data_IF_014425089488
#
_entry.id   IF_014425089488
#
_cell.length_a   1.000
_cell.length_b   1.000
_cell.length_c   1.000
_cell.angle_alpha   90.00
_cell.angle_beta   90.00
_cell.angle_gamma   90.00
#
_symmetry.space_group_name_H-M   'P 1'
#
loop_
_entity.id
_entity.type
_entity.pdbx_description
1 polymer ?
#
# COMPACT_ATOMS: atom_id res chain seq x y z
N UNK A 1 1.71 -24.09 46.75
CA UNK A 1 2.08 -22.81 45.65
C UNK A 1 1.32 -23.21 44.18
N UNK A 2 0.19 -22.66 43.94
CA UNK A 2 -0.29 -23.23 42.63
C UNK A 2 -0.02 -22.00 41.48
N UNK A 3 0.59 -22.74 40.75
CA UNK A 3 1.14 -21.94 39.37
C UNK A 3 -0.32 -21.56 38.61
N UNK A 4 -0.90 -20.43 38.24
CA UNK A 4 -2.38 -19.81 37.42
C UNK A 4 -1.76 -20.40 36.13
N UNK A 5 -1.94 -21.02 35.96
CA UNK A 5 -1.74 -21.06 33.99
C UNK A 5 -2.62 -19.99 33.25
N UNK A 6 -1.95 -18.94 32.81
CA UNK A 6 -2.04 -17.98 31.75
C UNK A 6 -3.27 -18.56 30.77
N UNK A 7 -4.43 -18.41 31.05
CA UNK A 7 -5.03 -18.67 29.72
C UNK A 7 -4.79 -17.76 28.84
N UNK A 8 -4.52 -18.64 27.68
CA UNK A 8 -4.20 -18.28 26.24
C UNK A 8 -5.23 -17.61 25.46
N UNK A 9 -6.43 -16.96 25.46
CA UNK A 9 -7.58 -16.63 24.03
C UNK A 9 -7.31 -17.42 23.06
N UNK A 10 -7.92 -18.51 22.41
CA UNK A 10 -8.14 -19.13 21.69
C UNK A 10 -7.88 -18.16 20.48
N UNK A 11 -6.24 -18.58 19.79
CA UNK A 11 -6.08 -17.72 18.92
C UNK A 11 -6.69 -17.99 17.95
N UNK A 12 -7.62 -17.85 17.02
CA UNK A 12 -8.38 -17.95 16.22
C UNK A 12 -7.72 -18.51 14.97
N UNK A 13 -7.31 -19.42 14.79
CA UNK A 13 -6.29 -19.94 13.76
C UNK A 13 -6.96 -19.25 11.87
N UNK A 14 -6.13 -18.76 11.81
CA UNK A 14 -6.34 -18.06 10.20
C UNK A 14 -7.10 -18.86 9.85
N UNK A 15 -8.42 -18.26 8.56
CA UNK A 15 -9.05 -18.54 8.17
C UNK A 15 -8.72 -20.01 6.99
N UNK A 16 -7.16 -19.52 6.13
CA UNK A 16 -6.80 -19.98 5.48
C UNK A 16 -5.69 -21.25 5.65
N UNK A 17 -5.53 -21.72 7.29
CA UNK A 17 -4.58 -22.24 7.89
C UNK A 17 -4.84 -23.85 6.80
N UNK A 18 -3.69 -24.28 6.33
CA UNK A 18 -3.40 -25.66 5.76
C UNK A 18 -4.51 -25.51 4.27
N UNK A 19 -4.68 -24.07 3.76
CA UNK A 19 -5.21 -24.01 2.77
C UNK A 19 -3.75 -23.62 1.58
N UNK A 20 -4.06 -24.04 0.59
CA UNK A 20 -2.29 -23.36 -0.38
C UNK A 20 -3.65 -22.71 -1.44
N UNK A 21 -3.57 -21.46 -1.04
CA UNK A 21 -4.10 -20.33 -1.94
C UNK A 21 -3.38 -20.04 -3.11
N UNK A 22 -3.77 -20.52 -3.72
CA UNK A 22 -2.94 -20.05 -5.58
C UNK A 22 -3.27 -18.47 -6.00
N UNK A 23 -2.18 -18.44 -6.81
CA UNK A 23 -2.21 -17.04 -7.39
C UNK A 23 -3.64 -16.07 -7.00
N UNK A 24 -4.27 -14.72 -6.50
CA UNK A 24 -4.96 -14.19 -6.83
C UNK A 24 -5.34 -13.21 -7.77
N UNK A 25 -6.55 -13.35 -8.76
CA UNK A 25 -6.64 -13.05 -10.09
C UNK A 25 -6.36 -11.25 -9.27
N UNK A 26 -6.09 -10.60 -10.18
CA UNK A 26 -5.94 -8.99 -10.13
C UNK A 26 -7.19 -8.27 -9.81
N UNK A 27 -7.70 -7.43 -9.01
CA UNK A 27 -8.38 -6.47 -9.43
C UNK A 27 -9.14 -6.18 -10.90
N UNK A 28 -11.04 -6.46 -11.16
CA UNK A 28 -11.34 -4.97 -12.04
C UNK A 28 -11.33 -4.20 -11.52
N UNK A 29 -11.52 -3.78 -12.70
CA UNK A 29 -11.43 -1.84 -12.39
C UNK A 29 -12.86 -1.49 -11.75
N UNK A 30 -14.10 -2.41 -12.40
CA UNK A 30 -15.36 -2.38 -11.55
C UNK A 30 -15.20 -2.45 -9.71
N UNK A 31 -14.51 -3.49 -9.30
CA UNK A 31 -14.25 -3.79 -8.05
C UNK A 31 -13.45 -2.96 -7.54
N UNK A 32 -12.37 -2.36 -8.01
CA UNK A 32 -11.83 -1.66 -7.42
C UNK A 32 -12.82 -0.13 -6.78
N UNK A 33 -13.36 0.25 -8.00
CA UNK A 33 -14.42 1.54 -7.44
C UNK A 33 -15.73 0.90 -6.94
N UNK A 34 -15.93 -0.65 -6.34
CA UNK A 34 -17.24 -0.77 -5.62
C UNK A 34 -16.54 -1.06 -4.59
N UNK A 35 -15.11 -0.95 -4.09
CA UNK A 35 -14.26 -1.09 -2.96
C UNK A 35 -14.71 0.32 -2.46
N UNK A 36 -14.03 1.36 -3.10
CA UNK A 36 -13.89 2.93 -3.28
C UNK A 36 -14.93 3.28 -2.41
N UNK A 37 -16.31 3.31 -3.04
CA UNK A 37 -17.42 3.54 -2.91
C UNK A 37 -17.94 3.04 -1.75
N UNK A 38 -17.37 1.68 -1.25
CA UNK A 38 -18.13 1.49 0.07
C UNK A 38 -17.21 2.31 0.94
N UNK A 39 -15.87 2.26 0.68
CA UNK A 39 -15.20 3.03 2.03
C UNK A 39 -15.41 4.80 1.93
N UNK A 40 -16.08 5.37 0.91
CA UNK A 40 -16.71 6.38 1.40
C UNK A 40 -17.76 6.80 1.74
N UNK A 41 -18.80 5.33 1.06
CA UNK A 41 -20.37 5.66 1.74
C UNK A 41 -19.93 5.46 3.67
N UNK A 42 -19.01 4.39 4.41
CA UNK A 42 -18.51 4.52 5.54
C UNK A 42 -17.97 5.72 6.08
N UNK A 43 -17.44 6.46 5.51
CA UNK A 43 -16.58 7.31 5.80
C UNK A 43 -15.63 7.29 6.64
N UNK A 44 -14.77 6.08 6.44
CA UNK A 44 -13.79 5.41 6.81
C UNK A 44 -11.96 6.19 5.96
N UNK A 45 -11.96 7.38 6.38
CA UNK A 45 -11.30 8.31 5.06
C UNK A 45 -9.58 8.10 5.48
N UNK A 46 -9.75 6.93 6.34
CA UNK A 46 -7.90 6.68 6.40
C UNK A 46 -7.65 5.16 6.07
N UNK A 47 -9.15 4.57 5.54
CA UNK A 47 -8.71 3.23 4.71
C UNK A 47 -8.88 3.60 3.68
N UNK A 48 -9.87 4.66 2.87
CA UNK A 48 -9.81 5.07 1.60
C UNK A 48 -8.42 5.46 1.08
N UNK A 49 -7.74 6.11 2.07
CA UNK A 49 -6.67 6.70 1.98
C UNK A 49 -5.61 5.51 1.97
N UNK A 50 -5.57 4.78 2.46
CA UNK A 50 -4.55 3.49 2.59
C UNK A 50 -5.15 2.40 0.99
N UNK A 51 -6.25 2.56 1.20
CA UNK A 51 -6.53 1.64 -0.16
C UNK A 51 -6.17 2.20 -1.60
N UNK A 52 -6.23 3.65 -1.80
CA UNK A 52 -5.95 4.49 -2.59
C UNK A 52 -4.55 4.55 -3.09
N UNK A 53 -3.57 4.31 -1.92
CA UNK A 53 -2.28 4.85 -2.64
C UNK A 53 -1.68 3.44 -2.24
N UNK A 54 -2.12 2.23 -1.78
CA UNK A 54 -1.96 0.91 -2.11
C UNK A 54 -1.84 0.78 -3.66
N UNK A 55 -3.04 1.02 -4.31
CA UNK A 55 -3.17 1.02 -5.83
C UNK A 55 -1.92 1.50 -6.25
N UNK A 56 -1.99 3.09 -5.89
CA UNK A 56 -0.75 3.78 -6.66
C UNK A 56 0.39 3.88 -6.60
N UNK A 57 1.04 3.25 -5.13
CA UNK A 57 2.62 2.55 -4.81
C UNK A 57 2.92 0.92 -5.30
N UNK A 58 1.94 0.23 -5.08
CA UNK A 58 2.14 -1.01 -5.15
C UNK A 58 3.02 -1.63 -4.00
N UNK A 59 2.93 -1.30 -2.65
CA UNK A 59 3.57 -1.71 -1.97
C UNK A 59 2.68 -2.47 -1.21
N UNK A 60 3.60 -3.35 -0.57
CA UNK A 60 3.43 -4.78 0.28
C UNK A 60 2.26 -4.29 1.61
N UNK A 61 1.01 -4.88 1.88
CA UNK A 61 0.80 -4.44 3.06
C UNK A 61 1.01 -3.98 4.09
N UNK A 62 1.72 -4.47 4.75
CA UNK A 62 3.09 -4.25 5.51
C UNK A 62 3.23 -3.33 5.65
N UNK A 63 4.17 -3.09 4.57
CA UNK A 63 5.08 -1.37 4.28
C UNK A 63 3.91 -0.51 4.13
N UNK A 64 2.84 -0.86 3.97
CA UNK A 64 1.84 0.53 3.81
C UNK A 64 1.28 0.87 5.10
N UNK A 65 1.03 -0.46 5.96
CA UNK A 65 0.66 0.42 7.35
C UNK A 65 1.58 0.89 7.86
N UNK A 66 2.87 0.61 7.70
CA UNK A 66 4.05 1.12 8.44
C UNK A 66 4.61 2.40 7.90
N UNK A 67 4.25 2.80 7.48
CA UNK A 67 4.42 4.04 6.59
C UNK A 67 4.25 5.45 7.48
N UNK A 68 5.17 6.60 7.72
CA UNK A 68 4.90 7.38 8.54
C UNK A 68 4.50 8.92 7.54
N UNK A 69 3.75 9.48 8.05
CA UNK A 69 3.62 10.89 7.19
C UNK A 69 4.97 11.71 6.71
N UNK A 70 6.10 11.30 7.48
CA UNK A 70 7.13 11.63 6.96
C UNK A 70 7.81 10.92 5.53
N UNK A 71 7.20 9.95 5.64
CA UNK A 71 7.79 9.42 4.20
C UNK A 71 7.09 9.87 2.69
N UNK A 72 5.63 10.57 3.17
CA UNK A 72 4.91 11.17 2.22
C UNK A 72 5.83 12.86 1.69
N UNK A 73 6.02 12.96 0.66
CA UNK A 73 6.15 13.68 0.04
C UNK A 73 5.36 14.57 -1.20
N UNK A 74 4.82 15.93 -0.77
CA UNK A 74 3.91 16.39 -2.30
C UNK A 74 5.23 16.69 -3.32
N UNK A 75 5.01 16.08 -4.49
CA UNK A 75 5.83 16.05 -5.44
C UNK A 75 6.41 17.21 -6.03
N UNK A 76 6.71 18.28 -5.72
CA UNK A 76 6.78 19.81 -5.74
C UNK A 76 8.08 20.06 -4.26
N UNK A 77 7.86 19.54 -3.29
CA UNK A 77 8.33 19.49 -2.22
C UNK A 77 9.64 18.71 -1.88
N UNK A 78 10.35 18.33 -3.06
CA UNK A 78 12.18 17.80 -3.04
C UNK A 78 13.07 18.89 -2.63
N UNK A 79 12.83 19.51 -1.39
CA UNK A 79 14.22 20.48 -1.44
C UNK A 79 15.10 19.48 -1.74
N UNK A 80 16.21 20.30 -2.81
CA UNK A 80 17.32 19.24 -3.29
C UNK A 80 18.48 19.07 -2.53
N UNK A 81 18.48 18.82 -1.18
CA UNK A 81 19.21 18.71 0.01
C UNK A 81 19.25 16.99 -0.22
N UNK A 82 17.80 16.44 -0.30
CA UNK A 82 17.64 15.11 0.43
C UNK A 82 17.65 14.31 -1.43
N UNK A 83 17.66 15.27 -2.44
CA UNK A 83 17.98 14.39 -3.47
C UNK A 83 19.21 13.91 -4.32
N UNK A 84 20.50 14.47 -3.48
CA UNK A 84 21.64 14.23 -4.01
C UNK A 84 22.36 12.99 -3.29
N UNK A 85 21.32 12.58 -2.61
CA UNK A 85 21.81 11.00 -1.89
C UNK A 85 21.14 9.71 -2.57
N UNK A 86 20.48 10.06 -3.92
CA UNK A 86 19.64 8.80 -4.35
C UNK A 86 20.11 8.64 -5.61
N UNK A 87 21.46 9.00 -5.63
CA UNK A 87 22.34 8.82 -7.22
C UNK A 87 23.58 7.49 -6.58
N UNK A 88 23.45 6.77 -6.38
CA UNK A 88 23.48 5.62 -7.31
C UNK A 88 22.94 4.97 -8.63
N UNK A 89 24.13 4.73 -9.93
CA UNK A 89 23.45 4.54 -10.56
C UNK A 89 23.40 3.42 -10.97
N UNK A 90 21.78 2.97 -10.84
CA UNK A 90 21.31 1.82 -11.16
C UNK A 90 21.45 1.27 -12.74
N UNK A 91 22.60 1.00 -12.65
CA UNK A 91 22.83 0.18 -14.35
C UNK A 91 21.50 -0.56 -14.60
N UNK A 92 21.03 -0.51 -15.77
CA UNK A 92 20.45 -1.53 -16.79
C UNK A 92 18.79 -1.35 -16.10
N UNK A 93 17.99 -0.80 -17.37
CA UNK A 93 16.69 -1.78 -17.96
C UNK A 93 15.73 -2.31 -17.32
N UNK A 94 14.62 -0.68 -17.52
CA UNK A 94 13.56 -1.14 -18.01
C UNK A 94 12.53 0.07 -18.01
N UNK A 95 12.30 0.90 -19.71
CA UNK A 95 11.77 2.31 -19.07
C UNK A 95 10.27 2.41 -19.54
N UNK A 96 9.98 2.69 -18.29
CA UNK A 96 8.36 3.38 -18.20
C UNK A 96 8.46 4.78 -18.02
N UNK A 97 8.50 5.22 -19.29
CA UNK A 97 8.54 6.74 -19.64
C UNK A 97 7.36 7.04 -19.95
N UNK A 98 6.36 7.42 -18.36
CA UNK A 98 5.12 8.03 -18.55
C UNK A 98 5.39 9.20 -19.66
N UNK A 99 5.01 9.83 -20.46
CA UNK A 99 4.87 10.88 -21.40
C UNK A 99 3.53 11.79 -20.68
N UNK A 100 3.72 12.60 -19.69
CA UNK A 100 2.53 13.41 -19.87
C UNK A 100 2.58 14.06 -21.26
N UNK A 101 1.44 14.70 -21.76
CA UNK A 101 1.77 15.73 -23.21
C UNK A 101 0.42 16.47 -22.54
N UNK A 102 0.72 17.26 -22.15
CA UNK A 102 -0.63 18.81 -21.57
C UNK A 102 0.51 19.57 -22.82
N UNK A 103 0.17 20.23 -24.03
CA UNK A 103 0.22 20.89 -24.67
C UNK A 103 -0.86 21.83 -25.10
N UNK A 104 -1.11 23.06 -24.92
CA UNK A 104 -2.35 24.06 -24.50
C UNK A 104 -2.25 24.17 -26.41
N UNK A 105 -3.46 23.90 -26.65
CA UNK A 105 -4.95 25.01 -27.55
C UNK A 105 -5.90 24.59 -27.82
#
# INVERSE_FOLDING_TARGET
MQAKDRSTSPSSAPWNKGKIVGQKRPFKLQEVWAIRIRLQLASRIRDLALFDLAIDSKLRGCDLVALRVSDVAHGQSLSGTWALRWTTPWRSRNKWRYRQDHSLR
#
